data_IF_387050032452
#
_entry.id   IF_387050032452
#
_cell.length_a   1.000
_cell.length_b   1.000
_cell.length_c   1.000
_cell.angle_alpha   90.00
_cell.angle_beta   90.00
_cell.angle_gamma   90.00
#
_symmetry.space_group_name_H-M   'P 1'
#
loop_
_entity.id
_entity.type
_entity.pdbx_description
1 polymer ?
#
# COMPACT_ATOMS: atom_id res chain seq x y z
N UNK A 1 -12.13 -55.72 -47.68
CA UNK A 1 -11.72 -55.08 -46.29
C UNK A 1 -12.46 -54.24 -45.20
N UNK A 2 -12.11 -55.59 -44.29
CA UNK A 2 -12.96 -54.90 -43.10
C UNK A 2 -11.71 -54.56 -42.27
N UNK A 3 -11.80 -53.34 -41.17
CA UNK A 3 -11.20 -52.65 -40.58
C UNK A 3 -11.57 -53.14 -38.98
N UNK A 4 -11.21 -53.60 -37.90
CA UNK A 4 -11.33 -53.46 -36.63
C UNK A 4 -11.70 -52.28 -35.94
N UNK A 5 -12.57 -52.31 -34.93
CA UNK A 5 -12.61 -51.40 -33.54
C UNK A 5 -12.27 -51.78 -32.57
N UNK A 6 -10.85 -51.84 -32.19
CA UNK A 6 -10.52 -52.24 -30.89
C UNK A 6 -10.27 -51.22 -29.80
N UNK A 7 -11.36 -51.62 -28.56
CA UNK A 7 -11.86 -50.62 -27.54
C UNK A 7 -10.68 -50.38 -26.48
N UNK A 8 -9.81 -49.16 -26.26
CA UNK A 8 -9.11 -49.37 -25.06
C UNK A 8 -10.50 -48.68 -23.47
N UNK A 9 -10.37 -49.52 -22.53
CA UNK A 9 -10.63 -49.12 -21.67
C UNK A 9 -9.53 -48.05 -20.78
N UNK A 10 -10.14 -47.28 -20.43
CA UNK A 10 -9.71 -46.73 -19.23
C UNK A 10 -10.19 -46.94 -17.53
N UNK A 11 -9.34 -47.63 -16.87
CA UNK A 11 -9.67 -47.47 -15.18
C UNK A 11 -9.92 -46.13 -15.03
N UNK A 12 -10.96 -46.04 -14.12
CA UNK A 12 -11.15 -44.76 -13.21
C UNK A 12 -10.48 -44.67 -11.91
N UNK A 13 -9.72 -44.12 -11.75
CA UNK A 13 -8.82 -43.94 -10.01
C UNK A 13 -10.15 -42.97 -9.54
N UNK A 14 -10.94 -43.14 -8.62
CA UNK A 14 -11.36 -42.23 -7.85
C UNK A 14 -10.07 -41.09 -6.81
N UNK A 15 -10.20 -39.80 -7.36
CA UNK A 15 -9.22 -38.71 -6.17
C UNK A 15 -10.55 -38.34 -5.74
N UNK A 16 -10.28 -38.91 -4.02
CA UNK A 16 -11.28 -37.88 -3.06
C UNK A 16 -10.62 -36.48 -3.30
N UNK A 17 -12.44 -35.41 -3.65
CA UNK A 17 -11.87 -34.33 -3.72
C UNK A 17 -12.60 -33.72 -2.40
N UNK A 18 -11.62 -33.09 -1.34
CA UNK A 18 -11.86 -32.87 0.38
C UNK A 18 -12.33 -31.20 -0.32
N UNK A 19 -13.60 -30.76 0.38
CA UNK A 19 -14.11 -29.36 0.06
C UNK A 19 -13.49 -28.70 0.58
N UNK A 20 -12.39 -27.64 0.40
CA UNK A 20 -11.65 -26.17 1.58
C UNK A 20 -12.99 -25.02 0.85
N UNK A 21 -13.98 -25.55 2.19
CA UNK A 21 -14.74 -24.12 2.40
C UNK A 21 -13.81 -23.82 3.41
N UNK A 22 -12.78 -23.01 3.15
CA UNK A 22 -12.17 -22.32 4.33
C UNK A 22 -12.42 -20.65 3.99
N UNK A 23 -13.48 -20.43 4.51
CA UNK A 23 -14.08 -18.35 4.71
C UNK A 23 -13.12 -17.84 5.23
N UNK A 24 -11.84 -17.31 4.71
CA UNK A 24 -11.03 -16.74 5.66
C UNK A 24 -11.97 -15.39 5.82
N UNK A 25 -12.53 -15.39 6.93
CA UNK A 25 -12.58 -13.60 7.32
C UNK A 25 -12.01 -13.30 8.34
N UNK A 26 -11.48 -11.96 6.77
CA UNK A 26 -10.12 -10.55 7.05
C UNK A 26 -11.09 -9.93 7.62
N UNK A 27 -10.70 -9.96 9.38
CA UNK A 27 -11.19 -8.84 10.01
C UNK A 27 -10.32 -7.59 9.94
N UNK A 28 -10.43 -6.88 9.77
CA UNK A 28 -9.15 -5.64 10.13
C UNK A 28 -8.37 -5.54 11.37
N UNK A 29 -7.56 -5.79 10.88
CA UNK A 29 -6.34 -5.43 12.01
C UNK A 29 -6.02 -4.08 11.86
N UNK A 30 -6.99 -2.79 12.00
CA UNK A 30 -6.29 -1.38 12.25
C UNK A 30 -5.41 -1.43 13.96
N UNK A 31 -4.48 -2.20 14.24
CA UNK A 31 -3.85 -2.28 15.15
C UNK A 31 -2.78 -0.78 15.25
N UNK A 32 -3.21 0.79 15.84
CA UNK A 32 -2.24 1.53 15.49
C UNK A 32 -0.99 1.20 17.08
N UNK A 33 0.23 0.65 16.24
CA UNK A 33 1.50 0.96 17.12
C UNK A 33 1.77 1.71 18.29
N UNK A 34 1.43 2.29 19.27
CA UNK A 34 2.00 2.97 20.03
C UNK A 34 3.54 2.58 20.19
N UNK A 35 4.25 3.33 19.89
CA UNK A 35 5.81 3.48 20.35
C UNK A 35 5.99 4.04 21.90
N UNK A 36 6.16 3.48 23.06
CA UNK A 36 6.85 4.06 24.50
C UNK A 36 7.78 4.07 24.22
N UNK A 37 8.80 5.36 24.27
CA UNK A 37 9.98 6.08 24.49
C UNK A 37 9.92 5.58 25.90
N UNK A 38 11.09 4.96 26.36
CA UNK A 38 11.38 4.94 28.47
C UNK A 38 11.75 6.14 28.35
N UNK A 39 11.61 6.48 29.57
CA UNK A 39 12.09 7.84 30.33
C UNK A 39 12.78 7.11 31.35
N UNK A 40 13.94 7.51 31.52
CA UNK A 40 15.10 7.61 32.60
C UNK A 40 15.18 8.01 33.74
N UNK A 41 15.00 7.28 35.15
CA UNK A 41 14.64 7.20 35.97
C UNK A 41 15.80 6.51 36.68
N UNK A 42 16.82 7.36 37.71
CA UNK A 42 18.01 6.15 38.45
C UNK A 42 18.12 5.17 39.49
N UNK A 43 19.01 4.26 40.02
CA UNK A 43 18.73 3.03 40.51
C UNK A 43 19.06 2.84 41.66
N UNK A 44 17.46 2.73 42.64
CA UNK A 44 18.15 1.97 43.59
C UNK A 44 18.66 0.76 44.07
N UNK A 45 19.15 0.42 44.64
CA UNK A 45 20.42 -0.78 44.35
C UNK A 45 19.28 -1.68 45.94
N UNK A 46 19.07 -2.84 44.47
CA UNK A 46 18.56 -4.27 45.85
C UNK A 46 18.75 -5.30 44.89
N UNK A 47 20.03 -5.99 45.62
CA UNK A 47 20.09 -7.59 45.67
C UNK A 47 19.39 -8.21 44.47
N UNK A 48 19.92 -8.83 43.33
CA UNK A 48 20.48 -9.79 43.45
C UNK A 48 20.13 -11.40 43.45
N UNK A 49 19.56 -11.62 42.93
CA UNK A 49 18.99 -13.22 42.29
C UNK A 49 18.15 -13.81 41.54
N UNK A 50 17.29 -13.05 40.67
CA UNK A 50 16.18 -13.34 39.97
C UNK A 50 16.57 -13.33 38.35
N UNK A 51 17.97 -13.38 38.04
CA UNK A 51 18.35 -12.79 36.72
C UNK A 51 18.39 -14.43 35.88
N UNK A 52 17.72 -15.43 36.24
CA UNK A 52 17.99 -16.58 36.13
C UNK A 52 16.52 -17.13 35.02
N UNK A 53 15.27 -17.10 35.06
CA UNK A 53 14.64 -17.58 34.60
C UNK A 53 14.19 -16.62 33.00
N UNK A 54 14.19 -15.54 33.14
CA UNK A 54 14.05 -14.49 31.87
C UNK A 54 14.95 -14.64 30.84
N UNK A 55 16.07 -15.32 31.18
CA UNK A 55 17.04 -15.74 29.62
C UNK A 55 16.35 -17.01 28.73
N UNK A 56 15.54 -18.00 29.67
CA UNK A 56 15.33 -19.34 29.01
C UNK A 56 13.88 -19.04 27.92
N UNK A 57 13.24 -18.03 28.42
CA UNK A 57 11.52 -17.82 27.93
C UNK A 57 12.31 -17.08 26.66
N UNK A 58 13.25 -16.14 26.47
CA UNK A 58 13.66 -15.42 25.51
C UNK A 58 14.25 -16.23 24.78
N UNK A 59 14.95 -17.15 24.64
CA UNK A 59 15.46 -18.09 23.64
C UNK A 59 14.54 -18.92 23.27
N UNK A 60 13.34 -19.60 24.31
CA UNK A 60 12.35 -20.24 23.37
C UNK A 60 11.75 -19.37 22.31
N UNK A 61 11.86 -18.23 22.58
CA UNK A 61 10.58 -17.61 22.19
C UNK A 61 11.83 -17.01 20.51
N UNK A 62 12.93 -16.59 20.71
CA UNK A 62 14.25 -16.52 19.62
C UNK A 62 13.55 -17.72 18.38
N UNK A 63 13.43 -19.44 19.22
CA UNK A 63 13.69 -20.10 18.32
C UNK A 63 12.38 -21.00 17.55
N UNK A 64 11.03 -20.11 18.42
CA UNK A 64 9.87 -19.95 17.80
C UNK A 64 9.80 -19.08 16.82
N UNK A 65 10.38 -17.82 17.00
CA UNK A 65 10.20 -16.79 15.70
C UNK A 65 11.16 -17.42 14.76
N UNK A 66 12.38 -18.06 14.80
CA UNK A 66 12.99 -18.70 13.79
C UNK A 66 12.17 -19.41 13.10
N UNK A 67 11.76 -20.46 13.52
CA UNK A 67 11.28 -21.33 12.89
C UNK A 67 9.82 -21.01 12.32
N UNK A 68 9.09 -20.15 12.83
CA UNK A 68 8.03 -19.67 12.05
C UNK A 68 8.26 -18.60 10.69
N UNK A 69 9.71 -17.93 11.01
CA UNK A 69 9.85 -17.15 10.21
C UNK A 69 10.25 -18.56 8.56
N UNK A 70 11.37 -19.14 8.87
CA UNK A 70 11.93 -20.66 8.26
C UNK A 70 10.75 -20.98 7.43
N UNK A 71 9.32 -21.61 7.93
CA UNK A 71 8.15 -21.56 7.51
C UNK A 71 7.74 -21.15 6.15
N UNK A 72 7.21 -19.51 6.74
CA UNK A 72 6.70 -18.74 6.23
C UNK A 72 7.61 -18.56 4.83
N UNK A 73 9.01 -18.40 4.82
CA UNK A 73 9.32 -18.42 3.73
C UNK A 73 9.79 -19.32 2.65
N UNK A 74 9.49 -20.86 3.04
CA UNK A 74 9.11 -22.00 2.45
C UNK A 74 7.88 -22.26 1.50
N UNK A 75 7.29 -21.78 0.78
CA UNK A 75 6.85 -22.42 -0.50
C UNK A 75 5.74 -23.07 -0.68
N UNK A 76 6.68 -24.46 -0.73
CA UNK A 76 6.58 -26.05 -0.44
C UNK A 76 6.33 -26.40 0.42
N UNK A 77 6.08 -25.16 1.76
CA UNK A 77 5.89 -25.98 3.44
C UNK A 77 4.24 -26.47 3.27
N UNK A 78 3.73 -27.09 3.26
CA UNK A 78 2.06 -27.39 3.76
C UNK A 78 1.56 -26.77 4.67
N UNK A 79 2.34 -26.06 5.61
CA UNK A 79 2.05 -25.43 6.99
C UNK A 79 2.51 -24.00 6.92
N UNK A 80 2.85 -23.52 5.61
CA UNK A 80 3.38 -22.42 5.13
C UNK A 80 2.15 -20.94 5.58
N UNK A 81 0.74 -21.03 4.68
CA UNK A 81 -0.34 -20.39 5.26
C UNK A 81 -0.20 -20.26 7.19
N UNK A 82 -0.41 -21.25 7.67
CA UNK A 82 -0.34 -20.97 9.10
C UNK A 82 1.38 -20.05 9.81
N UNK A 83 1.96 -20.78 9.33
CA UNK A 83 3.40 -19.94 8.88
C UNK A 83 3.10 -17.98 9.11
N UNK A 84 2.92 -17.92 8.08
CA UNK A 84 2.35 -16.17 7.74
C UNK A 84 1.47 -15.62 8.60
N UNK A 85 0.54 -16.78 9.08
CA UNK A 85 -0.52 -16.04 9.66
C UNK A 85 -0.07 -15.77 11.28
N UNK A 86 0.90 -17.01 11.55
CA UNK A 86 1.85 -16.31 12.50
C UNK A 86 2.67 -14.98 12.85
N UNK A 87 3.30 -15.25 11.50
CA UNK A 87 4.23 -13.59 10.91
C UNK A 87 3.18 -13.25 11.34
N UNK A 88 2.20 -12.60 10.47
CA UNK A 88 1.12 -11.37 10.68
C UNK A 88 0.97 -11.23 12.46
N UNK A 89 0.69 -11.96 13.20
CA UNK A 89 -0.33 -11.54 14.08
C UNK A 89 1.17 -11.57 15.03
N UNK A 90 2.44 -11.85 14.96
CA UNK A 90 4.16 -11.42 15.83
C UNK A 90 4.10 -10.28 15.47
N UNK A 91 4.03 -9.76 13.75
CA UNK A 91 4.61 -8.88 13.35
C UNK A 91 5.59 -8.98 12.96
N UNK A 92 6.28 -10.02 13.09
CA UNK A 92 7.78 -10.75 12.33
C UNK A 92 8.06 -9.82 11.15
N UNK A 93 9.57 -9.43 10.94
CA UNK A 93 10.10 -8.50 9.69
C UNK A 93 11.59 -9.23 9.26
N UNK A 94 11.55 -10.06 8.28
CA UNK A 94 12.47 -11.03 8.34
C UNK A 94 13.23 -11.01 7.03
N UNK A 95 14.44 -10.74 6.21
CA UNK A 95 15.22 -10.80 5.29
C UNK A 95 15.02 -11.83 4.63
N UNK A 96 14.34 -13.33 4.84
CA UNK A 96 14.64 -14.44 4.62
C UNK A 96 13.17 -14.62 3.34
N UNK A 97 12.36 -13.89 3.47
CA UNK A 97 11.05 -13.67 3.00
C UNK A 97 11.17 -12.62 1.81
N UNK A 98 12.38 -11.68 1.29
CA UNK A 98 12.17 -10.90 0.08
C UNK A 98 12.77 -11.82 -1.08
N UNK A 99 13.56 -13.19 -1.25
CA UNK A 99 13.98 -13.94 -2.06
C UNK A 99 12.60 -14.58 -2.82
N UNK A 100 11.71 -15.93 -1.68
CA UNK A 100 10.76 -15.96 -2.14
C UNK A 100 9.46 -15.41 -2.85
N UNK A 101 9.56 -14.24 -2.26
CA UNK A 101 8.52 -13.21 -2.71
C UNK A 101 9.06 -12.72 -4.34
N UNK A 102 10.63 -12.35 -4.47
CA UNK A 102 11.01 -12.15 -5.84
C UNK A 102 10.89 -12.53 -6.93
N UNK A 103 11.43 -14.30 -6.63
CA UNK A 103 11.11 -15.20 -7.38
C UNK A 103 9.67 -15.64 -7.84
N UNK A 104 8.99 -15.30 -6.82
CA UNK A 104 7.23 -15.64 -6.93
C UNK A 104 6.09 -14.99 -7.38
N UNK A 105 6.72 -13.41 -7.35
CA UNK A 105 6.20 -11.84 -8.04
C UNK A 105 6.77 -11.39 -9.33
N UNK A 106 8.22 -11.71 -9.50
CA UNK A 106 9.18 -11.11 -10.41
C UNK A 106 9.17 -11.87 -11.91
N UNK A 107 9.03 -13.15 -11.81
CA UNK A 107 8.56 -14.17 -13.21
C UNK A 107 7.59 -14.32 -13.66
N UNK A 108 7.17 -13.04 -14.03
CA UNK A 108 5.96 -12.59 -14.78
C UNK A 108 5.82 -13.26 -16.27
N UNK A 109 6.86 -13.21 -17.09
CA UNK A 109 6.84 -13.07 -18.35
C UNK A 109 6.79 -14.79 -18.83
N UNK A 110 7.18 -15.77 -17.99
CA UNK A 110 6.66 -17.27 -17.98
C UNK A 110 5.18 -17.72 -17.79
N UNK A 111 4.26 -17.79 -18.58
CA UNK A 111 3.01 -18.68 -18.18
C UNK A 111 2.68 -19.55 -17.84
N UNK A 112 3.65 -20.55 -17.74
CA UNK A 112 4.07 -21.85 -17.11
C UNK A 112 4.58 -22.08 -16.16
N UNK A 113 5.20 -20.63 -15.79
CA UNK A 113 5.54 -21.33 -14.35
C UNK A 113 5.03 -20.06 -13.14
N UNK A 114 3.59 -19.30 -13.40
CA UNK A 114 3.21 -18.32 -12.92
C UNK A 114 2.13 -19.44 -11.65
N UNK A 115 2.45 -19.26 -10.83
CA UNK A 115 2.11 -20.27 -9.77
C UNK A 115 1.12 -19.17 -9.08
N UNK A 116 -0.48 -18.82 -9.38
CA UNK A 116 -1.29 -17.97 -8.87
C UNK A 116 -1.17 -17.84 -7.40
N UNK A 117 -1.20 -19.61 -6.55
CA UNK A 117 -1.17 -19.39 -5.31
C UNK A 117 0.18 -18.87 -4.50
N UNK A 118 1.25 -18.98 -4.78
CA UNK A 118 2.31 -18.54 -4.51
C UNK A 118 2.53 -17.31 -4.53
N UNK A 119 1.99 -16.31 -5.34
CA UNK A 119 1.84 -15.00 -5.66
C UNK A 119 0.96 -14.43 -4.97
N UNK A 120 0.12 -15.11 -4.35
CA UNK A 120 -0.85 -14.48 -3.49
C UNK A 120 -0.38 -15.10 -1.87
N UNK A 121 0.49 -16.21 -1.66
CA UNK A 121 1.39 -16.13 -0.44
C UNK A 121 2.40 -14.91 -0.47
N UNK A 122 3.25 -14.52 -1.06
CA UNK A 122 3.95 -13.50 -1.58
C UNK A 122 3.32 -12.43 -1.14
N UNK A 123 2.37 -12.38 -1.83
CA UNK A 123 1.42 -10.71 -1.61
C UNK A 123 1.03 -10.77 0.20
N UNK A 124 0.65 -11.66 0.51
CA UNK A 124 0.15 -12.14 2.22
C UNK A 124 1.34 -11.67 2.97
N UNK A 125 2.75 -11.80 2.74
CA UNK A 125 4.20 -11.95 2.99
C UNK A 125 4.86 -10.93 3.06
N UNK A 126 4.54 -9.77 1.89
CA UNK A 126 5.01 -8.89 1.81
C UNK A 126 5.13 -7.67 2.13
N UNK A 127 4.13 -7.30 3.05
CA UNK A 127 4.18 -6.36 4.34
C UNK A 127 5.47 -6.67 5.21
N UNK A 128 5.52 -7.68 5.68
CA UNK A 128 6.53 -8.49 6.58
C UNK A 128 8.16 -8.61 5.83
N UNK A 129 8.58 -8.31 4.92
CA UNK A 129 9.89 -8.03 3.80
C UNK A 129 10.51 -7.01 4.56
N UNK A 130 11.55 -7.38 4.22
CA UNK A 130 12.66 -6.02 4.24
C UNK A 130 13.02 -5.33 2.91
N UNK A 131 12.25 -5.73 2.07
CA UNK A 131 12.09 -4.82 0.88
C UNK A 131 11.87 -3.51 1.33
N UNK A 132 12.23 -2.47 0.40
CA UNK A 132 11.35 -1.17 0.29
C UNK A 132 10.08 -1.14 -0.22
N UNK A 133 9.57 -0.15 0.27
CA UNK A 133 8.02 0.39 0.21
C UNK A 133 7.98 0.55 -2.00
N UNK A 134 8.84 1.02 -2.30
CA UNK A 134 9.27 1.02 -3.73
C UNK A 134 9.19 -0.30 -4.13
N UNK A 135 10.16 -1.12 -4.00
CA UNK A 135 10.00 -2.37 -4.70
C UNK A 135 9.45 -3.01 -4.37
N UNK A 136 8.52 -3.12 -3.27
CA UNK A 136 6.83 -3.59 -2.86
C UNK A 136 5.97 -3.12 -3.87
N UNK A 137 5.75 -2.39 -4.18
CA UNK A 137 4.86 -1.70 -5.30
C UNK A 137 5.09 -1.95 -6.54
N UNK A 138 6.17 -1.90 -7.08
CA UNK A 138 6.99 -2.06 -8.44
C UNK A 138 6.18 -3.70 -8.60
N UNK A 139 6.97 -4.68 -7.55
CA UNK A 139 6.47 -6.30 -7.24
C UNK A 139 4.64 -6.58 -7.49
N UNK A 140 3.94 -5.49 -7.09
CA UNK A 140 2.64 -5.83 -6.45
C UNK A 140 1.96 -5.09 -7.97
N UNK A 141 2.61 -3.95 -8.01
CA UNK A 141 2.02 -3.53 -9.58
C UNK A 141 2.16 -4.05 -11.22
N UNK A 142 3.36 -5.06 -11.17
CA UNK A 142 3.71 -5.70 -11.87
C UNK A 142 2.94 -7.23 -12.03
N UNK A 143 2.75 -7.47 -11.00
CA UNK A 143 1.56 -8.79 -10.43
C UNK A 143 0.18 -8.45 -11.27
N UNK A 144 -0.15 -7.18 -10.87
CA UNK A 144 -1.74 -6.57 -11.19
C UNK A 144 -1.75 -6.58 -12.60
N UNK A 145 -0.92 -6.14 -13.32
CA UNK A 145 -1.00 -6.18 -14.71
C UNK A 145 -0.96 -7.34 -15.42
N UNK A 146 0.05 -8.58 -14.89
CA UNK A 146 -0.09 -9.60 -15.94
C UNK A 146 -1.15 -10.29 -15.61
N UNK A 147 -2.05 -9.74 -13.78
CA UNK A 147 -2.96 -10.56 -13.72
C UNK A 147 -4.44 -9.86 -14.35
N UNK A 148 -4.53 -8.78 -14.83
CA UNK A 148 -5.18 -8.25 -15.32
C UNK A 148 -5.78 -8.24 -17.17
N UNK A 149 -4.23 -8.56 -17.60
CA UNK A 149 -4.32 -9.06 -18.79
C UNK A 149 -4.51 -10.44 -18.94
N UNK A 150 -4.04 -11.56 -18.28
CA UNK A 150 -4.51 -12.57 -18.24
C UNK A 150 -6.15 -13.07 -17.90
N UNK A 151 -6.93 -11.96 -17.06
CA UNK A 151 -8.41 -11.93 -16.87
C UNK A 151 -8.94 -11.86 -18.12
N UNK A 152 -8.54 -10.65 -18.92
CA UNK A 152 -9.09 -10.46 -20.13
C UNK A 152 -8.38 -11.33 -21.45
N UNK A 153 -7.42 -11.97 -20.90
CA UNK A 153 -7.48 -13.16 -22.18
C UNK A 153 -8.38 -14.32 -21.59
N UNK A 154 -9.13 -14.64 -20.63
CA UNK A 154 -9.65 -15.15 -20.37
C UNK A 154 -11.30 -14.97 -21.00
N UNK A 155 -11.83 -13.70 -20.62
CA UNK A 155 -12.77 -13.77 -20.73
C UNK A 155 -13.20 -13.58 -22.72
N UNK A 156 -11.98 -13.65 -23.27
CA UNK A 156 -12.47 -13.78 -24.60
C UNK A 156 -12.51 -15.70 -25.02
N UNK A 157 -12.36 -16.04 -24.14
CA UNK A 157 -12.29 -17.49 -24.48
C UNK A 157 -13.59 -18.21 -24.37
N UNK A 158 -13.93 -19.40 -24.68
CA UNK A 158 -15.05 -19.95 -24.83
C UNK A 158 -14.95 -20.79 -23.51
N UNK A 159 -16.14 -20.67 -22.53
CA UNK A 159 -16.15 -21.28 -21.25
C UNK A 159 -15.73 -22.49 -21.21
N UNK A 160 -14.82 -23.10 -20.49
CA UNK A 160 -14.63 -24.43 -20.11
C UNK A 160 -14.72 -24.63 -18.54
N UNK A 161 -15.01 -25.15 -17.65
CA UNK A 161 -15.12 -25.30 -16.23
C UNK A 161 -14.14 -25.08 -15.39
N UNK A 162 -12.84 -25.45 -15.66
CA UNK A 162 -11.71 -25.19 -14.68
C UNK A 162 -10.81 -23.93 -15.11
N UNK A 163 -11.61 -23.11 -16.54
CA UNK A 163 -10.86 -21.61 -16.62
C UNK A 163 -11.71 -20.33 -16.00
N UNK A 164 -12.97 -21.19 -15.37
CA UNK A 164 -14.18 -20.26 -14.43
C UNK A 164 -13.42 -20.30 -13.21
N UNK A 165 -12.90 -21.54 -12.45
CA UNK A 165 -12.14 -21.42 -11.27
C UNK A 165 -10.78 -20.82 -11.13
N UNK A 166 -10.08 -20.74 -12.48
CA UNK A 166 -8.80 -20.23 -12.77
C UNK A 166 -8.89 -18.40 -12.28
N UNK A 167 -10.31 -18.20 -13.74
CA UNK A 167 -10.73 -16.91 -13.49
C UNK A 167 -11.29 -16.15 -12.02
N UNK A 168 -11.99 -17.07 -10.82
CA UNK A 168 -12.13 -16.49 -10.11
C UNK A 168 -10.73 -17.04 -9.08
N UNK A 169 -9.93 -17.43 -8.72
CA UNK A 169 -8.42 -17.33 -8.32
C UNK A 169 -7.84 -15.80 -8.51
N UNK A 170 -7.99 -15.66 -9.54
CA UNK A 170 -7.21 -14.27 -10.32
C UNK A 170 -7.66 -13.07 -9.96
N UNK A 171 -9.66 -12.89 -9.89
CA UNK A 171 -10.38 -11.92 -9.62
C UNK A 171 -10.11 -11.37 -8.36
N UNK A 172 -9.31 -13.02 -7.12
CA UNK A 172 -9.74 -12.71 -6.11
C UNK A 172 -8.08 -12.10 -5.56
N UNK A 173 -7.09 -12.36 -6.54
CA UNK A 173 -5.63 -12.13 -6.47
C UNK A 173 -5.52 -10.64 -6.65
N UNK A 174 -6.26 -10.56 -7.67
CA UNK A 174 -6.36 -9.11 -8.15
C UNK A 174 -6.63 -7.68 -6.92
N UNK A 175 -8.02 -8.24 -6.41
CA UNK A 175 -8.22 -7.46 -5.61
C UNK A 175 -7.42 -7.42 -4.39
N UNK A 176 -6.85 -8.47 -3.74
CA UNK A 176 -5.85 -8.51 -2.77
C UNK A 176 -4.49 -7.93 -3.46
N UNK A 177 -4.17 -7.34 -4.51
CA UNK A 177 -3.06 -6.63 -4.75
C UNK A 177 -3.75 -5.10 -5.03
N UNK A 178 -4.69 -5.08 -5.29
CA UNK A 178 -5.81 -3.42 -5.63
C UNK A 178 -5.39 -3.37 -4.29
N UNK A 179 -6.16 -3.73 -2.82
CA UNK A 179 -6.11 -3.82 -1.92
C UNK A 179 -4.69 -3.06 -1.22
N UNK A 180 -3.38 -4.05 -1.45
CA UNK A 180 -2.05 -3.35 -1.16
C UNK A 180 -1.42 -2.30 -1.85
N UNK A 181 -2.02 -1.55 -3.15
CA UNK A 181 -1.44 -0.45 -3.83
C UNK A 181 -2.26 0.38 -3.28
N UNK A 182 -3.61 0.55 -2.64
CA UNK A 182 -4.49 1.63 -1.79
C UNK A 182 -3.91 1.46 -0.49
N UNK A 183 -3.10 0.79 -0.08
CA UNK A 183 -2.29 1.04 1.46
C UNK A 183 -0.79 1.87 1.61
N UNK A 184 -0.55 2.32 0.10
CA UNK A 184 0.83 2.68 -0.20
C UNK A 184 0.93 3.98 -1.19
N UNK A 185 -0.23 4.46 -1.38
CA UNK A 185 -1.15 5.87 -2.30
C UNK A 185 0.64 6.49 -2.74
N UNK A 186 1.17 7.06 -1.89
CA UNK A 186 2.43 7.55 -2.67
C UNK A 186 3.67 7.05 -3.52
N UNK A 187 3.91 5.57 -3.06
CA UNK A 187 5.14 5.16 -3.62
C UNK A 187 4.45 4.36 -4.78
N UNK A 188 2.77 4.28 -5.22
CA UNK A 188 2.16 3.59 -5.97
C UNK A 188 1.86 4.65 -6.86
N UNK A 189 1.67 6.22 -6.41
CA UNK A 189 1.33 7.31 -7.69
C UNK A 189 2.87 7.11 -8.27
N UNK A 190 4.02 7.41 -7.72
CA UNK A 190 5.15 7.81 -8.50
C UNK A 190 5.12 6.42 -9.55
N UNK A 191 5.68 5.13 -9.07
CA UNK A 191 5.32 3.72 -9.99
C UNK A 191 4.51 3.70 -11.01
N UNK A 192 3.43 4.18 -10.65
CA UNK A 192 1.81 4.51 -11.79
C UNK A 192 2.50 5.28 -13.20
N UNK A 193 2.90 6.58 -12.37
CA UNK A 193 3.01 7.74 -13.32
C UNK A 193 4.49 7.20 -14.36
N UNK A 194 5.46 6.89 -13.64
CA UNK A 194 6.59 6.09 -14.76
C UNK A 194 6.20 4.83 -15.38
N UNK A 195 5.23 3.91 -15.52
CA UNK A 195 4.31 2.81 -16.14
C UNK A 195 3.63 3.35 -16.73
N UNK A 196 3.08 4.89 -17.08
CA UNK A 196 2.01 5.08 -17.63
C UNK A 196 3.12 5.50 -18.76
N UNK A 197 4.14 6.46 -18.74
CA UNK A 197 4.96 7.41 -18.98
C UNK A 197 5.31 6.39 -20.40
N UNK A 198 6.15 5.03 -19.72
CA UNK A 198 6.34 3.89 -20.70
C UNK A 198 5.25 3.55 -21.31
N UNK A 199 3.89 2.93 -21.37
CA UNK A 199 2.86 2.46 -21.90
C UNK A 199 1.71 2.99 -21.19
N UNK A 200 1.12 4.34 -22.25
CA UNK A 200 0.04 5.18 -21.69
C UNK A 200 -1.34 4.52 -22.31
N UNK A 201 -1.06 3.42 -23.30
CA UNK A 201 -2.66 2.48 -23.59
C UNK A 201 -2.59 1.27 -22.41
N UNK A 202 -1.64 0.56 -21.56
CA UNK A 202 -2.47 -0.22 -20.50
C UNK A 202 -3.67 -0.30 -19.93
N UNK A 203 -4.28 -0.75 -20.06
CA UNK A 203 -6.18 -0.60 -19.88
C UNK A 203 -5.78 -0.62 -17.87
N UNK A 204 -4.83 -1.79 -17.87
CA UNK A 204 -4.83 -2.19 -16.37
C UNK A 204 -4.23 -0.88 -15.46
N UNK A 205 -3.21 -0.49 -15.84
CA UNK A 205 -3.14 0.77 -15.33
C UNK A 205 -3.98 1.73 -15.30
N UNK A 206 -4.75 2.52 -16.39
CA UNK A 206 -5.87 3.28 -16.22
C UNK A 206 -6.72 2.76 -15.11
N UNK A 207 -7.03 1.81 -15.23
CA UNK A 207 -7.92 0.82 -14.22
C UNK A 207 -7.61 1.78 -12.89
N UNK A 208 -6.19 1.35 -12.52
CA UNK A 208 -5.46 1.30 -10.67
C UNK A 208 -5.68 3.51 -10.89
N UNK A 209 -5.53 4.37 -11.63
CA UNK A 209 -5.76 5.99 -11.44
C UNK A 209 -6.54 5.95 -10.53
N UNK A 210 -8.19 5.33 -10.58
CA UNK A 210 -8.85 5.51 -9.76
C UNK A 210 -8.87 5.73 -8.28
N UNK A 211 -7.75 4.48 -8.43
CA UNK A 211 -7.55 4.15 -6.90
C UNK A 211 -6.55 5.02 -5.85
N UNK A 212 -5.64 5.89 -6.59
CA UNK A 212 -4.86 7.10 -6.21
C UNK A 212 -6.14 8.17 -5.18
N UNK A 213 -5.35 7.99 -4.31
CA UNK A 213 -5.93 9.12 -3.08
C UNK A 213 -5.69 10.83 -3.70
N UNK A 214 -4.95 11.44 -2.78
CA UNK A 214 -4.70 12.72 -2.24
C UNK A 214 -3.34 13.21 -3.58
N UNK A 215 -2.73 12.37 -4.40
CA UNK A 215 -1.46 12.44 -5.01
C UNK A 215 -1.49 12.43 -6.54
N UNK A 216 -2.92 12.25 -7.22
CA UNK A 216 -3.76 11.67 -8.50
C UNK A 216 -3.41 13.01 -9.05
N UNK A 217 -2.61 14.34 -8.85
CA UNK A 217 -3.03 15.80 -9.76
C UNK A 217 -1.13 15.32 -10.71
N UNK A 218 -0.70 14.35 -10.28
CA UNK A 218 0.82 14.04 -10.83
C UNK A 218 0.12 13.03 -11.86
N UNK A 219 -0.75 12.08 -11.79
CA UNK A 219 -1.30 11.65 -13.22
C UNK A 219 -2.09 12.15 -14.68
N UNK A 220 -2.80 12.99 -13.73
CA UNK A 220 -3.70 13.40 -15.03
C UNK A 220 -2.86 14.29 -16.46
N UNK A 221 -1.96 14.58 -16.65
CA UNK A 221 -1.21 14.84 -17.78
C UNK A 221 -1.65 13.31 -18.72
N UNK A 222 -0.69 12.28 -17.98
CA UNK A 222 -0.68 11.37 -18.44
C UNK A 222 -1.78 10.40 -19.01
N UNK A 223 -2.95 10.54 -18.14
CA UNK A 223 -4.14 10.57 -18.04
C UNK A 223 -4.72 10.94 -19.51
N UNK A 224 -4.49 12.22 -19.75
CA UNK A 224 -5.03 13.17 -20.62
C UNK A 224 -4.85 12.49 -22.38
N UNK A 225 -3.34 12.65 -21.84
CA UNK A 225 -2.50 11.96 -23.37
C UNK A 225 -3.34 10.36 -23.02
N UNK A 226 -3.51 9.62 -23.01
CA UNK A 226 -3.87 8.62 -22.87
C UNK A 226 -5.53 8.30 -23.54
N UNK A 227 -6.24 9.40 -22.94
CA UNK A 227 -7.66 9.61 -23.64
C UNK A 227 -7.47 9.97 -25.08
N UNK A 228 -6.32 10.78 -25.44
CA UNK A 228 -6.29 11.17 -27.16
C UNK A 228 -5.96 10.16 -27.64
N UNK A 229 -5.83 8.33 -27.38
CA UNK A 229 -5.11 7.36 -27.68
C UNK A 229 -5.91 7.68 -28.90
N UNK A 230 -5.91 7.05 -30.09
CA UNK A 230 -7.07 6.25 -31.56
C UNK A 230 -7.46 5.00 -31.47
N UNK A 231 -6.86 4.59 -30.06
CA UNK A 231 -7.65 3.08 -29.56
C UNK A 231 -9.36 3.58 -28.65
N UNK A 232 -10.61 3.08 -29.21
CA UNK A 232 -11.49 3.70 -28.81
C UNK A 232 -11.51 3.02 -27.57
N UNK A 233 -11.57 2.03 -26.68
CA UNK A 233 -11.47 1.60 -25.57
C UNK A 233 -10.70 2.07 -24.66
N UNK A 234 -8.84 1.81 -24.50
CA UNK A 234 -7.97 2.80 -24.18
C UNK A 234 -8.82 4.35 -24.23
N UNK A 235 -9.25 5.12 -24.78
CA UNK A 235 -9.92 6.78 -25.30
C UNK A 235 -11.25 6.37 -23.81
N UNK A 236 -11.37 6.17 -24.34
CA UNK A 236 -12.99 5.81 -23.14
C UNK A 236 -12.58 5.70 -21.85
N UNK A 237 -11.70 4.57 -21.14
CA UNK A 237 -11.79 4.13 -19.78
C UNK A 237 -10.61 5.67 -19.44
N UNK A 238 -9.70 5.78 -19.81
CA UNK A 238 -8.86 7.35 -19.84
C UNK A 238 -9.60 8.58 -19.51
N UNK A 239 -10.99 8.54 -20.41
CA UNK A 239 -12.02 9.88 -19.77
C UNK A 239 -12.36 9.46 -18.77
N UNK A 240 -13.24 8.16 -18.46
CA UNK A 240 -13.67 7.82 -17.30
C UNK A 240 -12.79 7.92 -16.01
N UNK A 241 -11.38 8.06 -16.35
CA UNK A 241 -10.60 7.61 -15.05
C UNK A 241 -10.14 9.21 -14.73
N UNK A 242 -9.94 9.96 -15.55
CA UNK A 242 -9.63 11.56 -15.49
C UNK A 242 -11.06 12.35 -14.98
N UNK A 243 -12.25 11.88 -15.59
CA UNK A 243 -12.88 12.77 -14.67
C UNK A 243 -13.24 12.10 -13.71
N UNK A 244 -13.20 11.01 -13.28
CA UNK A 244 -12.87 10.52 -11.56
C UNK A 244 -11.76 11.20 -10.10
N UNK A 245 -10.73 11.35 -11.51
CA UNK A 245 -9.84 11.99 -11.06
C UNK A 245 -9.80 13.62 -10.46
N UNK A 246 -10.22 14.40 -11.76
CA UNK A 246 -10.63 15.64 -11.76
C UNK A 246 -11.60 15.83 -10.47
N UNK A 247 -13.06 15.34 -10.47
CA UNK A 247 -14.11 15.01 -9.25
C UNK A 247 -13.07 14.51 -7.89
N UNK A 248 -12.11 14.27 -7.93
CA UNK A 248 -11.68 13.73 -6.19
C UNK A 248 -10.56 15.04 -6.40
N UNK A 249 -9.73 15.22 -7.20
CA UNK A 249 -8.89 16.70 -6.75
C UNK A 249 -10.03 17.68 -6.35
N UNK A 250 -11.05 18.33 -7.14
CA UNK A 250 -11.99 19.42 -6.78
C UNK A 250 -12.78 18.99 -5.25
N UNK A 251 -12.85 17.79 -4.95
CA UNK A 251 -13.43 17.42 -3.65
C UNK A 251 -12.19 17.88 -2.34
N UNK A 252 -11.20 17.15 -2.15
CA UNK A 252 -9.82 17.57 -1.88
C UNK A 252 -9.49 19.35 -1.86
N UNK A 253 -9.82 20.20 -2.67
CA UNK A 253 -9.66 21.29 -2.92
C UNK A 253 -10.49 22.04 -2.30
N UNK A 254 -12.05 21.56 -2.06
CA UNK A 254 -13.09 22.01 -1.39
C UNK A 254 -12.97 21.64 -0.06
N UNK A 255 -12.27 20.55 0.35
CA UNK A 255 -12.07 20.52 1.75
C UNK A 255 -10.85 21.21 2.29
N UNK A 256 -9.84 21.32 1.61
CA UNK A 256 -8.77 21.96 2.30
C UNK A 256 -9.40 23.74 2.21
N UNK A 257 -9.77 24.10 1.44
CA UNK A 257 -10.77 25.48 1.42
C UNK A 257 -11.44 25.35 2.67
N UNK A 258 -12.35 24.55 3.14
CA UNK A 258 -13.00 24.82 3.81
C UNK A 258 -12.28 24.52 5.46
N UNK A 259 -11.02 23.79 5.61
CA UNK A 259 -10.62 23.76 6.79
C UNK A 259 -9.80 24.81 7.39
N UNK A 260 -9.38 25.65 5.87
CA UNK A 260 -9.04 26.80 5.73
C UNK A 260 -9.25 28.13 6.51
N UNK A 261 -11.01 27.78 6.03
CA UNK A 261 -11.90 29.09 6.40
C UNK A 261 -12.63 28.56 7.50
N UNK A 262 -12.59 27.36 8.58
CA UNK A 262 -12.86 26.69 9.47
C UNK A 262 -11.56 27.15 10.30
N UNK A 263 -10.67 27.34 10.04
CA UNK A 263 -9.13 27.65 10.83
C UNK A 263 -9.53 29.30 11.24
N UNK A 264 -9.79 29.89 9.77
CA UNK A 264 -10.03 31.30 9.90
C UNK A 264 -10.73 31.49 10.84
N UNK A 265 -12.17 31.28 11.02
CA UNK A 265 -13.44 31.78 11.01
C UNK A 265 -13.54 32.24 12.69
N UNK A 266 -12.45 31.58 13.43
CA UNK A 266 -12.01 31.92 14.93
C UNK A 266 -10.80 32.63 15.46
N UNK A 267 -10.38 33.26 14.45
CA UNK A 267 -9.21 34.10 14.73
C UNK A 267 -9.52 35.52 14.60
N UNK A 268 -9.01 36.12 16.28
CA UNK A 268 -8.70 37.71 16.12
C UNK A 268 -8.13 38.42 14.84
N UNK A 269 -8.84 39.09 14.81
CA UNK A 269 -8.71 39.90 13.30
C UNK A 269 -7.07 40.61 13.71
N UNK A 270 -6.57 40.71 15.12
CA UNK A 270 -5.44 41.48 15.49
C UNK A 270 -4.30 40.42 15.85
N UNK A 271 -4.51 39.07 15.88
CA UNK A 271 -3.50 37.96 16.00
C UNK A 271 -3.18 37.66 14.17
N UNK A 272 -3.96 38.01 13.44
CA UNK A 272 -4.09 37.20 12.39
C UNK A 272 -2.89 38.74 11.87
N UNK A 273 -3.23 39.88 12.08
CA UNK A 273 -2.37 40.98 11.51
C UNK A 273 -1.12 40.90 11.96
N UNK A 274 -0.63 40.10 13.48
CA UNK A 274 0.36 40.08 13.93
C UNK A 274 1.02 38.76 13.28
N UNK A 275 0.43 37.57 12.97
CA UNK A 275 1.10 36.96 12.44
C UNK A 275 1.62 36.80 10.89
N UNK A 276 1.09 37.71 10.04
CA UNK A 276 1.02 38.28 8.94
C UNK A 276 2.88 38.97 8.98
N UNK A 277 2.84 39.76 10.27
CA UNK A 277 3.93 40.43 10.25
C UNK A 277 4.98 40.05 10.52
N UNK A 278 4.80 38.43 11.36
CA UNK A 278 5.99 37.49 11.83
C UNK A 278 6.41 37.28 10.42
N UNK A 279 5.61 36.14 9.65
CA UNK A 279 5.81 35.83 8.53
C UNK A 279 6.69 36.47 7.21
N UNK A 280 6.07 37.62 6.97
CA UNK A 280 6.70 38.38 6.06
C UNK A 280 8.29 38.96 6.84
N UNK A 281 8.54 38.49 7.83
CA UNK A 281 10.14 39.00 8.20
C UNK A 281 10.89 37.83 8.37
N UNK A 282 10.14 36.36 7.91
CA UNK A 282 11.09 35.18 7.74
C UNK A 282 11.16 34.67 6.49
N UNK A 283 10.08 34.95 6.09
CA UNK A 283 9.49 34.61 4.87
C UNK A 283 10.65 35.42 3.54
N UNK A 284 11.66 34.26 3.20
CA UNK A 284 12.61 34.80 1.97
C UNK A 284 12.16 34.72 0.72
N UNK A 285 11.20 33.92 0.27
CA UNK A 285 10.58 33.89 -0.84
C UNK A 285 9.50 34.71 -1.30
N UNK A 286 9.09 35.75 -0.41
CA UNK A 286 7.92 36.40 -0.26
C UNK A 286 6.60 35.61 -1.33
N UNK A 287 6.36 34.06 -0.11
CA UNK A 287 5.48 33.36 -0.60
C UNK A 287 3.79 33.54 0.13
N UNK A 288 4.56 34.32 1.05
CA UNK A 288 2.94 34.27 2.07
C UNK A 288 3.04 33.22 3.34
N UNK A 289 3.24 32.30 3.19
CA UNK A 289 4.23 31.29 4.08
C UNK A 289 5.68 30.99 4.26
N UNK A 290 6.13 29.99 5.43
CA UNK A 290 7.23 30.44 5.96
C UNK A 290 7.39 28.76 5.17
N UNK A 291 8.35 28.12 4.96
CA UNK A 291 8.89 26.76 4.90
C UNK A 291 10.12 26.26 5.76
N UNK A 292 9.93 25.22 6.51
CA UNK A 292 10.86 24.25 7.51
C UNK A 292 12.09 25.34 7.96
N UNK A 293 13.16 25.38 6.55
CA UNK A 293 14.22 26.22 6.37
C UNK A 293 14.17 27.40 7.13
N UNK A 294 13.42 28.28 6.63
CA UNK A 294 13.42 29.57 6.98
C UNK A 294 12.06 29.56 8.65
N UNK A 295 11.30 28.77 8.75
CA UNK A 295 10.95 28.87 10.61
C UNK A 295 12.09 28.53 11.15
N UNK A 296 12.73 27.46 11.25
CA UNK A 296 14.03 27.61 11.66
C UNK A 296 14.97 28.35 12.26
N UNK A 297 14.94 29.48 11.30
CA UNK A 297 16.26 30.87 11.63
C UNK A 297 15.04 31.36 13.00
N UNK A 298 13.93 31.41 12.98
CA UNK A 298 13.14 31.69 14.42
C UNK A 298 13.56 31.52 15.61
N UNK A 299 13.68 32.29 16.57
CA UNK A 299 13.60 32.11 18.03
C UNK A 299 13.40 31.09 18.56
N UNK A 300 11.81 30.62 18.08
CA UNK A 300 10.93 30.41 18.53
C UNK A 300 10.13 28.76 17.83
N UNK A 301 10.59 27.89 17.57
CA UNK A 301 10.15 26.86 16.41
C UNK A 301 8.34 26.62 16.40
N UNK A 302 7.76 27.19 15.84
CA UNK A 302 6.46 27.00 15.39
C UNK A 302 6.17 25.89 15.18
N UNK A 303 7.11 24.65 15.03
CA UNK A 303 6.36 23.69 13.96
C UNK A 303 4.92 22.75 14.70
N UNK A 304 4.43 23.15 15.53
CA UNK A 304 3.40 22.75 16.56
C UNK A 304 2.28 23.95 15.74
N UNK A 305 2.67 24.51 14.85
CA UNK A 305 1.52 25.45 14.33
C UNK A 305 0.83 24.84 13.07
N UNK A 306 1.87 23.97 12.20
CA UNK A 306 1.18 23.62 11.43
C UNK A 306 0.41 22.55 11.37
N UNK A 307 -0.64 22.91 11.60
CA UNK A 307 -2.21 21.58 11.55
C UNK A 307 -2.37 20.78 10.31
N UNK A 308 -2.41 21.05 9.30
CA UNK A 308 -2.33 20.34 8.27
C UNK A 308 -1.35 19.12 7.48
N UNK A 309 0.00 19.64 8.58
CA UNK A 309 1.38 18.93 8.49
C UNK A 309 1.59 19.42 6.68
N UNK A 310 1.50 20.14 5.88
CA UNK A 310 2.26 20.25 4.61
C UNK A 310 3.52 20.48 4.71
N UNK A 311 4.13 21.21 5.83
CA UNK A 311 5.17 21.59 5.58
C UNK A 311 5.46 23.10 5.38
N UNK A 312 4.50 23.71 5.26
CA UNK A 312 4.37 24.93 4.95
C UNK A 312 2.99 25.88 6.07
N UNK A 313 3.97 26.99 6.84
CA UNK A 313 3.21 27.59 7.88
C UNK A 313 2.76 29.00 7.54
N UNK A 314 1.45 28.46 6.99
CA UNK A 314 0.54 29.89 6.50
C UNK A 314 0.27 30.73 7.82
N UNK A 315 -0.03 32.01 7.43
CA UNK A 315 -0.35 33.12 8.55
C UNK A 315 -1.73 33.06 9.55
N UNK A 316 -2.61 32.06 9.10
CA UNK A 316 -3.58 31.74 9.86
C UNK A 316 -3.17 30.33 10.42
N UNK A 317 -2.94 29.71 10.22
CA UNK A 317 -2.15 28.73 11.15
C UNK A 317 -1.24 29.03 12.57
N UNK A 318 -0.32 30.18 12.39
CA UNK A 318 0.62 31.13 12.78
C UNK A 318 -0.67 31.91 13.45
N UNK A 319 -1.83 32.09 13.07
CA UNK A 319 -2.32 33.08 14.45
C UNK A 319 -3.45 32.59 15.27
N UNK A 320 -3.91 31.01 14.96
CA UNK A 320 -4.58 30.20 15.47
C UNK A 320 -3.79 29.72 16.39
N UNK A 321 -2.53 28.88 16.28
CA UNK A 321 -1.46 28.50 17.44
C UNK A 321 -0.91 29.89 18.57
N UNK A 322 -0.57 30.93 18.27
CA UNK A 322 -0.69 32.32 18.83
C UNK A 322 -1.45 32.59 20.07
N UNK A 323 -3.01 32.32 19.31
CA UNK A 323 -4.12 32.20 19.85
C UNK A 323 -4.74 31.48 20.69
N UNK A 324 -4.55 30.44 20.76
CA UNK A 324 -4.77 28.65 21.93
C UNK A 324 -3.32 28.67 22.61
N UNK A 325 -2.46 29.51 22.78
CA UNK A 325 -1.50 29.54 23.34
C UNK A 325 -1.58 30.46 24.46
N UNK A 326 -2.14 31.80 24.04
CA UNK A 326 -2.40 33.19 24.96
C UNK A 326 -3.74 32.64 25.37
N UNK A 327 -4.30 31.70 25.30
CA UNK A 327 -5.34 31.23 25.96
C UNK A 327 -4.98 29.91 27.59
N UNK A 328 -4.04 30.01 27.56
CA UNK A 328 -3.28 29.09 28.59
C UNK A 328 -2.58 29.96 29.38
#
# INVERSE_FOLDING_TARGET
>A
MRLFFGGCGLKTGAAAIVPLSFVFCLACLSGAAIAQEPAADDPADVSADADGEDSQMSDTEARFRNLVCTRAADFEDPSQATAIAMVARGGYRDQRFDEPIRAAMGNLSNEKDWDIVKVQLANQLLPFSTLSNQEQVDLALSCYVCCDERLQALNQIKRDRQQVIQRDQLQLLREMLRKRLQGMPDATTETLSEQLEENPQSLALLSLVELQGLSGEQLLPHVIEAAASKDAEVASQAMVAAGNLIDQIKVQQQSQLALAQESAAGIDEKMLKYSKRIIARYDKNNDGSLVRSEWQSMLLSPEMADQNGDGLLTAVEYAVWMQARNKR
#
